data_IF_293198117650
#
_entry.id   IF_293198117650
#
_cell.length_a   1.000
_cell.length_b   1.000
_cell.length_c   1.000
_cell.angle_alpha   90.00
_cell.angle_beta   90.00
_cell.angle_gamma   90.00
#
_symmetry.space_group_name_H-M   'P 1'
#
loop_
_entity.id
_entity.type
_entity.pdbx_description
1 polymer ?
#
# COMPACT_ATOMS: atom_id res chain seq x y z
N UNK A 1 1.74 12.68 -39.46
CA UNK A 1 1.72 14.30 -38.62
C UNK A 1 0.11 13.76 -37.76
N UNK A 2 -0.56 12.93 -38.19
CA UNK A 2 -1.97 12.63 -37.45
C UNK A 2 -1.91 11.56 -36.34
N UNK A 3 -1.53 9.97 -37.29
CA UNK A 3 -0.48 9.31 -36.27
C UNK A 3 0.25 9.77 -34.47
N UNK A 4 0.77 10.71 -34.75
CA UNK A 4 1.52 11.63 -33.49
C UNK A 4 0.94 12.18 -32.73
N UNK A 5 -0.12 13.22 -33.19
CA UNK A 5 -1.17 13.59 -32.34
C UNK A 5 -2.07 12.78 -31.96
N UNK A 6 -2.55 11.79 -31.92
CA UNK A 6 -3.29 10.71 -31.64
C UNK A 6 -2.49 10.14 -30.45
N UNK A 7 -1.44 9.84 -30.61
CA UNK A 7 -0.73 8.84 -29.86
C UNK A 7 -0.50 10.01 -28.61
N UNK A 8 -0.19 11.16 -28.82
CA UNK A 8 0.07 12.25 -27.64
C UNK A 8 -1.16 12.39 -26.79
N UNK A 9 -2.40 12.34 -27.71
CA UNK A 9 -3.99 12.56 -26.95
C UNK A 9 -3.77 11.72 -26.00
N UNK A 10 -4.08 10.13 -26.54
CA UNK A 10 -3.74 9.19 -25.80
C UNK A 10 -3.11 8.87 -24.48
N UNK A 11 -1.36 9.42 -24.44
CA UNK A 11 -0.29 9.49 -23.85
C UNK A 11 -1.03 11.18 -22.32
N UNK A 12 -1.56 11.87 -22.95
CA UNK A 12 -2.51 12.66 -21.79
C UNK A 12 -3.78 12.34 -21.37
N UNK A 13 -4.29 11.76 -21.96
CA UNK A 13 -5.74 11.43 -21.17
C UNK A 13 -5.22 10.44 -20.36
N UNK A 14 -4.47 9.02 -21.07
CA UNK A 14 -3.78 7.69 -19.54
C UNK A 14 -2.99 8.50 -18.44
N UNK A 15 -2.33 9.36 -18.76
CA UNK A 15 -2.10 10.52 -17.59
C UNK A 15 -2.62 11.14 -16.36
N UNK A 16 -3.77 11.63 -17.32
CA UNK A 16 -4.67 12.57 -16.67
C UNK A 16 -5.45 11.46 -16.05
N UNK A 17 -6.17 10.37 -16.57
CA UNK A 17 -6.83 9.26 -15.44
C UNK A 17 -5.94 8.37 -14.77
N UNK A 18 -4.87 8.53 -14.89
CA UNK A 18 -3.90 7.47 -14.40
C UNK A 18 -4.23 8.84 -12.60
N UNK A 19 -3.71 9.96 -12.93
CA UNK A 19 -3.33 10.70 -12.19
C UNK A 19 -4.73 10.57 -10.72
N UNK A 20 -6.10 11.22 -11.62
CA UNK A 20 -7.59 11.15 -11.17
C UNK A 20 -7.30 10.01 -10.26
N UNK A 21 -7.66 8.51 -10.78
CA UNK A 21 -7.54 7.38 -9.89
C UNK A 21 -6.94 7.34 -9.11
N UNK A 22 -5.65 7.90 -9.13
CA UNK A 22 -4.50 8.21 -7.78
C UNK A 22 -4.83 8.72 -7.02
N UNK A 23 -5.88 10.07 -6.83
CA UNK A 23 -6.12 10.75 -6.34
C UNK A 23 -7.01 10.23 -5.34
N UNK A 24 -8.22 9.82 -6.02
CA UNK A 24 -9.29 9.07 -5.15
C UNK A 24 -9.29 8.43 -4.40
N UNK A 25 -8.29 7.04 -4.75
CA UNK A 25 -7.36 6.07 -3.79
C UNK A 25 -7.16 6.78 -2.61
N UNK A 26 -6.40 7.91 -2.93
CA UNK A 26 -5.86 8.55 -1.51
C UNK A 26 -6.80 9.00 -0.51
N UNK A 27 -7.75 9.03 -1.01
CA UNK A 27 -9.08 10.13 -0.63
C UNK A 27 -9.71 8.83 -0.05
N UNK A 28 -10.30 7.27 -0.53
CA UNK A 28 -10.29 6.26 0.18
C UNK A 28 -9.57 5.84 0.86
N UNK A 29 -8.64 5.52 0.86
CA UNK A 29 -7.33 5.50 2.37
C UNK A 29 -7.65 6.68 2.95
N UNK A 30 -7.63 7.50 3.22
CA UNK A 30 -7.23 8.49 4.35
C UNK A 30 -8.94 8.01 5.00
N UNK A 31 -10.01 7.92 4.35
CA UNK A 31 -11.71 7.79 4.32
C UNK A 31 -11.47 6.10 5.61
N UNK A 32 -10.81 5.51 5.05
CA UNK A 32 -10.66 4.13 5.81
C UNK A 32 -9.83 4.01 6.90
N UNK A 33 -8.67 4.67 6.73
CA UNK A 33 -8.04 5.42 8.36
C UNK A 33 -8.52 5.58 9.13
N UNK A 34 -9.84 6.81 8.66
CA UNK A 34 -10.70 7.30 10.10
C UNK A 34 -11.51 6.18 10.53
N UNK A 35 -11.85 5.51 9.65
CA UNK A 35 -13.13 4.74 10.23
C UNK A 35 -12.49 3.67 11.37
N UNK A 36 -11.29 3.22 10.80
CA UNK A 36 -10.37 2.30 11.30
C UNK A 36 -9.74 2.89 12.25
N UNK A 37 -9.40 4.23 12.26
CA UNK A 37 -8.31 4.98 14.13
C UNK A 37 -8.80 3.93 15.01
N UNK A 38 -9.89 3.75 15.62
CA UNK A 38 -10.03 3.20 17.10
C UNK A 38 -9.58 1.58 16.89
N UNK A 39 -9.50 1.37 15.87
CA UNK A 39 -8.60 -0.03 16.17
C UNK A 39 -7.03 0.29 16.50
N UNK A 40 -6.49 0.18 17.56
CA UNK A 40 -5.20 -0.07 18.07
C UNK A 40 -4.25 -0.82 17.45
N UNK A 41 -2.87 -0.08 17.36
CA UNK A 41 -1.82 -1.01 16.51
C UNK A 41 -0.50 -1.16 17.13
N UNK A 42 0.06 -1.93 18.09
CA UNK A 42 1.79 -1.56 18.50
C UNK A 42 2.62 -2.30 17.80
N UNK A 43 3.65 -2.03 17.73
CA UNK A 43 5.33 -2.34 17.55
C UNK A 43 5.67 -3.73 18.42
N UNK A 44 4.89 -3.22 19.50
CA UNK A 44 5.39 -4.51 21.16
C UNK A 44 4.95 -5.80 20.32
N UNK A 45 5.89 -6.41 20.86
CA UNK A 45 5.80 -8.21 20.54
C UNK A 45 5.23 -8.74 21.67
N UNK A 46 4.80 -8.09 22.80
CA UNK A 46 3.97 -8.70 23.85
C UNK A 46 2.95 -7.84 24.46
N UNK A 47 1.94 -8.80 24.18
CA UNK A 47 0.40 -8.32 24.73
C UNK A 47 0.11 -7.89 26.14
N UNK A 48 0.15 -7.00 26.58
CA UNK A 48 0.35 -6.54 28.33
C UNK A 48 -0.74 -7.48 29.14
N UNK A 49 -0.76 -7.63 30.14
CA UNK A 49 -1.59 -8.13 30.83
C UNK A 49 -2.77 -7.36 30.86
N UNK A 50 -3.01 -6.53 30.92
CA UNK A 50 -4.46 -5.74 30.88
C UNK A 50 -5.65 -6.17 29.70
N UNK A 51 -4.76 -6.86 28.62
CA UNK A 51 -5.42 -7.87 27.86
C UNK A 51 -5.68 -9.27 27.48
N UNK A 52 -5.43 -9.51 28.79
CA UNK A 52 -5.59 -10.90 29.04
C UNK A 52 -6.90 -11.19 30.21
N UNK A 53 -7.35 -12.31 29.95
CA UNK A 53 -7.44 -13.48 29.05
C UNK A 53 -8.12 -12.51 27.76
N UNK A 54 -7.66 -13.36 26.39
CA UNK A 54 -7.55 -13.13 25.42
C UNK A 54 -7.44 -14.07 24.55
N UNK A 55 -7.67 -14.25 23.34
CA UNK A 55 -7.99 -15.17 21.96
C UNK A 55 -6.87 -14.34 21.31
N UNK A 56 -5.83 -15.13 20.68
CA UNK A 56 -5.29 -14.23 19.39
C UNK A 56 -5.38 -14.61 18.13
N UNK A 57 -5.29 -13.99 17.19
CA UNK A 57 -5.05 -14.81 15.69
C UNK A 57 -4.09 -13.97 14.76
N UNK A 58 -3.33 -14.58 13.87
CA UNK A 58 -2.23 -13.81 13.32
C UNK A 58 -3.50 -12.76 11.80
N UNK A 59 -3.03 -11.83 11.33
CA UNK A 59 -4.18 -10.95 10.80
C UNK A 59 -2.52 -10.40 10.12
N UNK A 60 -2.95 -10.07 8.84
CA UNK A 60 -2.57 -10.10 7.67
C UNK A 60 -3.05 -8.72 5.87
N UNK A 61 -2.19 -8.17 5.58
CA UNK A 61 -3.13 -7.13 4.56
C UNK A 61 -1.63 -7.07 3.24
N UNK A 62 -1.63 -7.67 2.07
CA UNK A 62 -1.05 -7.64 0.89
C UNK A 62 -1.84 -6.42 -0.26
N UNK A 63 -0.51 -5.67 -0.39
CA UNK A 63 -0.88 -4.80 -1.66
C UNK A 63 0.22 -5.28 -2.81
N UNK A 64 0.08 -5.47 -4.05
CA UNK A 64 1.01 -5.30 -5.15
C UNK A 64 1.01 -3.67 -5.70
N UNK A 65 1.69 -2.85 -6.08
CA UNK A 65 1.92 -2.08 -7.01
C UNK A 65 2.69 -2.06 -8.13
N UNK A 66 2.27 -1.92 -9.56
CA UNK A 66 2.85 -2.22 -10.64
C UNK A 66 3.11 -0.91 -10.91
N UNK A 67 4.87 -0.66 -11.41
CA UNK A 67 5.21 1.23 -12.02
C UNK A 67 4.87 1.54 -12.93
N UNK A 68 4.23 2.52 -13.24
CA UNK A 68 3.46 2.42 -14.64
C UNK A 68 4.95 3.03 -15.88
N UNK A 69 4.35 2.56 -16.78
CA UNK A 69 5.45 2.98 -18.47
C UNK A 69 5.81 4.51 -17.77
N UNK A 70 4.76 5.29 -17.56
CA UNK A 70 5.55 7.03 -17.80
C UNK A 70 5.86 7.45 -16.47
N UNK A 71 5.84 6.68 -15.46
CA UNK A 71 6.94 6.72 -14.17
C UNK A 71 7.61 6.01 -14.21
N UNK A 72 8.51 5.32 -15.37
CA UNK A 72 9.53 4.96 -15.42
C UNK A 72 10.27 5.80 -16.23
N UNK A 73 9.72 6.45 -16.88
CA UNK A 73 10.13 7.61 -18.02
C UNK A 73 10.36 8.48 -17.53
N UNK A 74 9.42 9.39 -16.84
CA UNK A 74 9.61 10.36 -15.30
C UNK A 74 10.72 10.01 -14.37
N UNK A 75 10.86 8.52 -14.02
CA UNK A 75 12.28 8.80 -13.31
C UNK A 75 13.63 8.18 -13.97
N UNK A 76 13.65 7.79 -15.36
CA UNK A 76 14.54 7.61 -16.32
C UNK A 76 15.30 9.24 -16.40
N UNK A 77 14.22 10.30 -16.82
CA UNK A 77 14.91 11.52 -16.93
C UNK A 77 15.26 12.32 -15.41
N UNK A 78 14.46 12.22 -14.57
CA UNK A 78 14.98 12.26 -13.02
C UNK A 78 16.62 11.88 -12.75
N UNK A 79 16.52 10.48 -12.65
CA UNK A 79 17.92 10.17 -12.14
C UNK A 79 19.05 10.79 -13.04
N UNK A 80 19.11 11.18 -14.24
CA UNK A 80 20.21 11.97 -14.89
C UNK A 80 20.79 13.48 -13.87
N UNK A 81 19.43 13.87 -13.21
CA UNK A 81 19.96 15.00 -12.12
C UNK A 81 19.94 14.39 -10.82
N UNK A 82 19.65 13.41 -10.53
CA UNK A 82 19.69 12.67 -9.29
C UNK A 82 18.45 13.19 -8.01
N UNK A 83 18.45 12.65 -6.95
CA UNK A 83 17.62 13.30 -6.09
C UNK A 83 16.20 11.94 -5.76
N UNK A 84 15.21 12.25 -5.06
CA UNK A 84 14.21 11.90 -4.78
C UNK A 84 12.87 11.82 -5.86
N UNK A 85 12.46 10.55 -6.25
CA UNK A 85 11.43 10.15 -7.09
C UNK A 85 10.09 10.24 -6.81
N UNK A 86 9.53 11.08 -6.64
CA UNK A 86 8.33 11.26 -5.62
C UNK A 86 7.21 10.22 -6.62
N UNK A 87 7.48 10.10 -8.03
CA UNK A 87 6.33 9.06 -8.29
C UNK A 87 6.32 7.78 -7.21
N UNK A 88 7.98 7.07 -6.99
CA UNK A 88 7.94 5.98 -6.57
C UNK A 88 7.23 5.89 -5.58
N UNK A 89 7.79 6.94 -4.43
CA UNK A 89 7.39 7.41 -3.44
C UNK A 89 5.93 7.52 -2.89
N UNK A 90 5.27 8.02 -3.98
CA UNK A 90 3.49 7.59 -4.03
C UNK A 90 3.27 6.11 -3.98
N UNK A 91 3.93 5.87 -4.88
CA UNK A 91 3.34 4.40 -5.10
C UNK A 91 3.86 3.61 -3.63
N UNK A 92 4.63 3.59 -3.71
CA UNK A 92 5.14 2.64 -1.83
C UNK A 92 4.71 3.11 -0.52
N UNK A 93 4.26 4.29 -0.41
CA UNK A 93 3.37 4.89 0.30
C UNK A 93 2.26 4.56 0.54
N UNK A 94 1.43 4.75 -0.74
CA UNK A 94 0.06 3.79 -1.14
C UNK A 94 -0.32 2.80 -0.63
N UNK A 95 0.90 1.63 -1.16
CA UNK A 95 1.00 0.18 -1.24
C UNK A 95 0.99 0.18 0.53
N UNK A 96 1.93 0.75 1.12
CA UNK A 96 2.23 -0.06 2.65
C UNK A 96 0.88 1.08 3.72
N UNK A 97 0.25 1.91 3.11
CA UNK A 97 -1.26 2.51 3.52
C UNK A 97 -2.20 1.38 3.62
N UNK A 98 -2.49 1.02 1.61
CA UNK A 98 -3.60 -0.07 2.01
C UNK A 98 -3.11 -1.26 2.70
N UNK A 99 -2.01 -1.99 2.77
CA UNK A 99 -1.86 -2.94 3.20
C UNK A 99 -2.60 -2.86 4.84
N UNK A 100 -1.70 -2.30 5.38
CA UNK A 100 -2.40 -1.73 6.58
C UNK A 100 -3.92 -1.71 6.86
N UNK A 101 -4.59 -1.16 5.98
CA UNK A 101 -5.69 -0.87 5.88
C UNK A 101 -6.49 -2.66 6.20
N UNK A 102 -6.00 -3.04 5.29
CA UNK A 102 -6.20 -4.37 4.79
C UNK A 102 -6.09 -5.41 6.11
N UNK A 103 -5.25 -5.56 6.65
CA UNK A 103 -4.66 -6.00 8.08
C UNK A 103 -5.50 -5.65 8.70
N UNK A 104 -5.92 -3.77 9.24
CA UNK A 104 -7.03 -3.60 10.17
C UNK A 104 -8.60 -3.93 10.11
N UNK A 105 -8.70 -4.00 8.56
CA UNK A 105 -9.89 -4.78 8.12
C UNK A 105 -9.98 -6.57 8.70
N UNK A 106 -8.83 -7.18 8.37
CA UNK A 106 -9.50 -8.49 8.57
C UNK A 106 -9.43 -8.28 10.35
N UNK A 107 -8.72 -8.00 11.24
CA UNK A 107 -8.72 -7.74 12.79
C UNK A 107 -10.29 -7.01 13.26
N UNK A 108 -10.80 -6.41 12.29
CA UNK A 108 -12.13 -5.86 12.73
C UNK A 108 -13.38 -6.62 12.27
N UNK A 109 -12.90 -7.21 11.55
CA UNK A 109 -13.74 -8.69 11.06
C UNK A 109 -13.90 -9.97 12.22
N UNK A 110 -12.88 -9.90 12.87
CA UNK A 110 -12.84 -10.75 13.63
C UNK A 110 -13.23 -10.33 15.32
N UNK A 111 -13.46 -8.91 14.98
CA UNK A 111 -13.68 -8.58 16.60
C UNK A 111 -12.62 -8.21 17.21
N UNK A 112 -11.65 -7.83 16.96
CA UNK A 112 -10.40 -7.70 17.46
C UNK A 112 -9.94 -6.16 18.53
N UNK A 113 -9.77 -5.74 19.52
CA UNK A 113 -9.63 -4.74 20.31
C UNK A 113 -8.28 -4.14 20.15
N UNK A 114 -7.02 -4.75 19.65
CA UNK A 114 -5.91 -4.45 19.28
C UNK A 114 -5.19 -5.06 18.38
N UNK A 115 -4.44 -4.76 17.81
CA UNK A 115 -2.96 -5.67 17.26
C UNK A 115 -1.83 -5.08 17.46
N UNK A 116 -1.18 -6.57 17.81
CA UNK A 116 0.54 -6.17 18.51
C UNK A 116 1.65 -7.07 17.21
N UNK A 117 2.26 -6.68 17.31
CA UNK A 117 3.68 -7.13 17.21
C UNK A 117 3.32 -6.90 15.34
N UNK A 118 2.83 -5.48 15.35
CA UNK A 118 2.79 -5.60 13.57
C UNK A 118 3.85 -4.73 13.06
N UNK A 119 4.08 -5.64 11.48
CA UNK A 119 5.64 -5.93 10.90
C UNK A 119 5.33 -5.27 9.49
N UNK A 120 5.94 -5.02 8.87
CA UNK A 120 5.79 -4.41 7.06
C UNK A 120 6.99 -5.40 6.36
N UNK A 121 6.60 -5.74 5.53
CA UNK A 121 7.43 -6.72 4.80
C UNK A 121 7.50 -6.55 3.53
N UNK A 122 8.19 -5.92 2.43
CA UNK A 122 8.49 -5.50 1.13
C UNK A 122 9.20 -6.79 0.17
N UNK A 123 8.48 -7.14 -0.83
CA UNK A 123 9.01 -8.04 -1.71
C UNK A 123 9.44 -7.33 -3.16
N UNK A 124 10.15 -7.64 -4.02
CA UNK A 124 10.53 -7.25 -5.32
C UNK A 124 9.08 -8.50 -6.42
N UNK A 125 8.62 -8.06 -6.94
CA UNK A 125 8.14 -8.75 -8.00
C UNK A 125 8.21 -8.51 -9.38
N UNK A 126 9.81 -9.00 -9.36
CA UNK A 126 10.04 -8.49 -10.86
C UNK A 126 10.88 -10.63 -11.70
N UNK A 127 9.37 -10.82 -12.27
CA UNK A 127 10.44 -11.95 -12.91
C UNK A 127 10.93 -11.24 -14.38
N UNK A 128 11.70 -12.05 -14.55
CA UNK A 128 12.75 -11.72 -15.24
C UNK A 128 12.69 -11.76 -17.11
N UNK A 129 13.67 -11.16 -17.81
CA UNK A 129 14.26 -11.63 -19.21
C UNK A 129 12.65 -11.16 -20.63
N UNK A 130 12.79 -9.63 -20.05
CA UNK A 130 12.67 -9.14 -21.90
C UNK A 130 11.59 -7.64 -21.57
N UNK A 131 11.09 -7.07 -20.07
CA UNK A 131 10.10 -5.77 -20.45
C UNK A 131 10.27 -5.35 -18.97
N UNK A 132 10.87 -4.14 -18.59
CA UNK A 132 10.78 -3.22 -17.23
C UNK A 132 9.45 -3.26 -16.49
N UNK A 133 8.79 -3.83 -16.44
CA UNK A 133 7.95 -4.06 -15.19
C UNK A 133 8.31 -4.21 -13.71
N UNK A 134 8.71 -3.16 -13.22
CA UNK A 134 8.79 -3.33 -11.61
C UNK A 134 7.39 -3.25 -10.84
N UNK A 135 7.27 -4.72 -10.17
CA UNK A 135 6.73 -4.26 -9.27
C UNK A 135 7.20 -4.91 -7.31
N UNK A 136 6.24 -4.06 -6.81
CA UNK A 136 6.73 -4.41 -5.12
C UNK A 136 5.46 -4.95 -4.44
N UNK A 137 5.37 -5.87 -3.98
CA UNK A 137 4.63 -6.09 -2.83
C UNK A 137 5.00 -5.67 -1.85
N UNK A 138 3.92 -5.02 -1.21
CA UNK A 138 4.06 -4.74 0.45
C UNK A 138 2.97 -5.09 1.30
N UNK A 139 3.41 -6.21 2.48
CA UNK A 139 2.94 -7.19 3.27
C UNK A 139 3.00 -6.45 4.63
N UNK A 140 1.82 -6.26 5.13
CA UNK A 140 1.28 -5.88 6.54
C UNK A 140 1.34 -6.92 7.39
N UNK A 141 1.57 -7.51 8.59
CA UNK A 141 0.52 -8.38 9.20
C UNK A 141 1.21 -8.10 10.88
N UNK A 142 0.53 -8.89 11.34
CA UNK A 142 0.59 -9.02 13.20
C UNK A 142 -0.46 -9.75 13.93
N UNK A 143 -0.27 -9.44 15.01
CA UNK A 143 -1.36 -10.32 16.39
C UNK A 143 -2.34 -9.83 16.63
N UNK A 144 -3.55 -10.11 16.21
CA UNK A 144 -4.94 -9.33 16.67
C UNK A 144 -5.27 -9.79 18.07
N UNK A 145 -5.91 -8.84 18.73
CA UNK A 145 -6.38 -9.73 20.40
C UNK A 145 -7.58 -9.43 20.44
N UNK A 146 -8.33 -10.24 20.67
CA UNK A 146 -9.74 -10.96 20.58
C UNK A 146 -10.24 -10.67 21.72
N UNK A 147 -10.52 -9.56 22.94
CA UNK A 147 -11.60 -10.06 24.08
C UNK A 147 -12.58 -10.92 24.38
N UNK A 148 -12.47 -12.15 25.39
CA UNK A 148 -13.52 -12.71 25.51
C UNK A 148 -14.25 -12.08 26.36
N UNK A 149 -15.31 -11.73 26.02
CA UNK A 149 -16.86 -11.25 27.14
C UNK A 149 -17.04 -11.90 28.65
#
# INVERSE_FOLDING_TARGET
>A
MTALLITFGLLVIGYLFGRYAELRHFESIRRREAELQPLLVFSDKRVPQAFQPCEVRLVGGNTVVAVDYFKVMAAALRSLFGGRIGAYESLVERARRESILRMKTEAQRLGASAIFNVRLETASISKGAGNQQVSVEVYAYGTAVIQRG
#
